data_IF_193130713924
#
_entry.id   IF_193130713924
#
_cell.length_a   1.000
_cell.length_b   1.000
_cell.length_c   1.000
_cell.angle_alpha   90.00
_cell.angle_beta   90.00
_cell.angle_gamma   90.00
#
_symmetry.space_group_name_H-M   'P 1'
#
loop_
_entity.id
_entity.type
_entity.pdbx_description
1 polymer ?
#
# COMPACT_ATOMS: atom_id res chain seq x y z
N UNK A 1 35.67 -20.57 -37.82
CA UNK A 1 34.08 -20.70 -36.99
C UNK A 1 34.25 -20.07 -35.82
N UNK A 2 34.71 -18.98 -35.29
CA UNK A 2 34.64 -18.22 -34.08
C UNK A 2 32.97 -18.71 -33.86
N UNK A 3 33.06 -19.28 -32.74
CA UNK A 3 31.38 -19.03 -32.23
C UNK A 3 31.60 -17.60 -30.77
N UNK A 4 30.86 -16.84 -31.18
CA UNK A 4 30.80 -15.81 -30.70
C UNK A 4 29.53 -16.06 -29.32
N UNK A 5 30.49 -16.05 -28.71
CA UNK A 5 29.37 -16.06 -26.92
C UNK A 5 28.81 -14.81 -26.67
N UNK A 6 27.13 -15.13 -26.91
CA UNK A 6 26.84 -14.12 -26.60
C UNK A 6 26.59 -13.80 -25.16
N UNK A 7 27.73 -12.38 -24.64
CA UNK A 7 27.73 -12.22 -23.41
C UNK A 7 26.25 -11.87 -23.13
N UNK A 8 25.96 -12.31 -22.02
CA UNK A 8 24.21 -12.33 -21.76
C UNK A 8 24.94 -10.84 -20.51
N UNK A 9 23.94 -10.13 -20.67
CA UNK A 9 24.47 -9.00 -19.74
C UNK A 9 24.05 -9.75 -18.45
N UNK A 10 24.79 -9.80 -17.69
CA UNK A 10 24.47 -10.03 -16.22
C UNK A 10 23.51 -9.62 -14.84
N UNK A 11 22.62 -10.21 -14.79
CA UNK A 11 21.88 -9.43 -14.11
C UNK A 11 22.02 -9.16 -12.61
N UNK A 12 22.38 -7.91 -12.05
CA UNK A 12 23.16 -7.12 -10.74
C UNK A 12 21.82 -7.65 -10.00
N UNK A 13 22.30 -8.67 -8.98
CA UNK A 13 21.96 -9.01 -8.03
C UNK A 13 20.82 -8.00 -6.71
N UNK A 14 21.65 -6.81 -6.64
CA UNK A 14 20.98 -6.06 -5.71
C UNK A 14 19.72 -5.16 -6.75
N UNK A 15 19.81 -4.91 -7.57
CA UNK A 15 18.73 -4.46 -8.41
C UNK A 15 17.73 -5.31 -8.71
N UNK A 16 18.11 -6.65 -8.83
CA UNK A 16 16.95 -8.13 -9.12
C UNK A 16 16.39 -8.01 -8.14
N UNK A 17 16.68 -8.05 -6.64
CA UNK A 17 16.14 -8.02 -5.42
C UNK A 17 15.59 -7.11 -5.21
N UNK A 18 15.94 -5.65 -5.47
CA UNK A 18 15.39 -4.94 -5.27
C UNK A 18 13.86 -4.37 -6.49
N UNK A 19 14.08 -4.88 -7.27
CA UNK A 19 12.47 -5.04 -8.55
C UNK A 19 11.55 -6.22 -7.91
N UNK A 20 11.97 -7.37 -7.44
CA UNK A 20 11.86 -8.45 -6.91
C UNK A 20 10.14 -7.49 -5.46
N UNK A 21 11.32 -6.68 -5.06
CA UNK A 21 10.44 -6.30 -4.03
C UNK A 21 9.22 -5.16 -4.33
N UNK A 22 8.67 -5.22 -5.86
CA UNK A 22 7.62 -4.47 -6.33
C UNK A 22 6.70 -5.62 -6.17
N UNK A 23 6.56 -6.81 -5.90
CA UNK A 23 5.93 -7.37 -5.57
C UNK A 23 5.60 -7.44 -4.05
N UNK A 24 4.55 -7.06 -3.45
CA UNK A 24 3.91 -7.19 -2.37
C UNK A 24 4.00 -8.50 -1.86
N UNK A 25 3.87 -8.60 -0.87
CA UNK A 25 3.55 -10.25 -0.32
C UNK A 25 3.27 -10.33 1.38
N UNK A 26 2.33 -10.96 1.97
CA UNK A 26 2.20 -11.64 3.31
C UNK A 26 3.60 -12.15 3.72
N UNK A 27 3.82 -11.85 5.26
CA UNK A 27 4.56 -12.78 5.95
C UNK A 27 4.25 -13.86 6.92
N UNK A 28 5.11 -15.02 6.49
CA UNK A 28 4.66 -16.18 7.02
C UNK A 28 5.59 -16.61 7.59
N UNK A 29 5.29 -17.38 8.89
CA UNK A 29 6.41 -18.51 10.02
C UNK A 29 6.19 -19.88 9.55
N UNK A 30 6.84 -20.25 8.77
CA UNK A 30 7.48 -21.80 8.06
C UNK A 30 8.07 -22.61 9.78
N UNK A 31 7.37 -23.52 9.86
CA UNK A 31 7.85 -23.96 11.05
C UNK A 31 7.76 -26.06 11.23
N UNK A 32 8.48 -26.48 11.60
CA UNK A 32 8.77 -28.13 11.70
C UNK A 32 9.45 -28.37 12.80
N UNK A 33 10.06 -29.88 13.25
CA UNK A 33 10.38 -30.03 14.27
C UNK A 33 12.07 -30.18 14.07
N UNK A 34 12.93 -30.60 14.81
CA UNK A 34 14.45 -30.94 14.44
C UNK A 34 13.87 -32.52 14.71
N UNK A 35 15.36 -33.37 14.57
CA UNK A 35 15.20 -34.62 14.81
C UNK A 35 14.92 -35.19 16.54
N UNK A 36 15.48 -34.37 17.29
CA UNK A 36 15.08 -34.35 18.78
C UNK A 36 14.22 -33.72 19.06
N UNK A 37 12.85 -33.51 18.32
CA UNK A 37 11.55 -33.14 18.47
C UNK A 37 11.60 -31.17 18.80
N UNK A 38 12.22 -30.52 18.77
CA UNK A 38 12.27 -29.37 18.80
C UNK A 38 12.18 -29.08 18.27
N UNK A 39 11.18 -27.60 18.56
CA UNK A 39 10.22 -26.98 17.55
C UNK A 39 11.69 -25.89 16.40
N UNK A 40 11.21 -25.89 15.53
CA UNK A 40 12.38 -24.87 14.54
C UNK A 40 11.20 -24.13 13.53
N UNK A 41 11.87 -22.96 13.00
CA UNK A 41 10.88 -21.86 12.17
C UNK A 41 12.03 -20.93 11.49
N UNK A 42 11.43 -19.75 10.48
CA UNK A 42 11.98 -19.20 10.24
C UNK A 42 10.82 -18.62 9.40
N UNK A 43 10.84 -17.02 9.31
CA UNK A 43 9.91 -15.60 8.31
C UNK A 43 10.70 -16.32 7.05
N UNK A 44 9.41 -16.28 6.29
CA UNK A 44 9.21 -16.45 5.13
C UNK A 44 7.87 -15.65 4.50
N UNK A 45 8.44 -14.81 3.02
CA UNK A 45 7.29 -14.97 2.20
C UNK A 45 7.58 -15.07 0.78
N UNK A 46 7.74 -16.06 0.36
CA UNK A 46 7.76 -16.74 -0.44
C UNK A 46 6.88 -17.72 -0.80
N UNK A 47 5.68 -17.97 0.25
CA UNK A 47 4.62 -18.31 0.44
C UNK A 47 3.61 -18.37 -0.89
N UNK A 48 2.80 -19.28 -1.41
CA UNK A 48 2.42 -19.07 -2.09
C UNK A 48 1.49 -20.77 -2.59
N UNK A 49 0.03 -20.17 -2.76
CA UNK A 49 -0.66 -20.95 -3.20
C UNK A 49 -0.47 -22.01 -4.28
N UNK A 50 -0.81 -23.11 -4.57
CA UNK A 50 -0.19 -24.14 -6.02
C UNK A 50 -1.57 -24.79 -6.33
N UNK A 51 -2.39 -25.61 -5.63
CA UNK A 51 -3.49 -25.98 -6.27
C UNK A 51 -4.40 -26.26 -5.39
N UNK A 52 -5.62 -26.14 -5.80
CA UNK A 52 -7.26 -26.60 -5.11
C UNK A 52 -6.87 -28.76 -4.50
N UNK A 53 -6.92 -28.76 -5.75
CA UNK A 53 -7.15 -30.44 -5.66
C UNK A 53 -5.75 -31.18 -6.45
N UNK A 54 -5.25 -31.62 -5.47
CA UNK A 54 -5.13 -31.70 -4.00
C UNK A 54 -4.64 -30.42 -3.65
N UNK A 55 -4.66 -29.91 -2.35
CA UNK A 55 -4.48 -28.56 -1.86
C UNK A 55 -3.19 -28.42 -1.58
N UNK A 56 -2.77 -28.04 -2.80
CA UNK A 56 -1.21 -28.12 -2.44
C UNK A 56 -0.70 -26.02 -2.03
N UNK A 57 0.61 -25.84 -1.35
CA UNK A 57 0.84 -25.01 -1.20
C UNK A 57 2.19 -24.99 -1.20
N UNK A 58 3.37 -23.77 -1.62
CA UNK A 58 5.14 -23.73 -1.87
C UNK A 58 5.45 -22.88 -0.49
N UNK A 59 6.59 -23.10 -0.62
CA UNK A 59 7.32 -21.94 -0.32
C UNK A 59 8.99 -22.08 -0.37
N UNK A 60 9.98 -20.94 -0.40
CA UNK A 60 11.28 -21.33 -0.97
C UNK A 60 12.36 -21.22 -0.06
N UNK A 61 12.89 -22.09 0.55
CA UNK A 61 14.33 -21.79 1.48
C UNK A 61 15.66 -22.01 1.04
N UNK A 62 16.42 -20.77 1.17
CA UNK A 62 17.64 -20.90 1.12
C UNK A 62 18.44 -21.95 0.87
N UNK A 63 19.50 -22.38 0.78
CA UNK A 63 20.22 -23.39 0.57
C UNK A 63 20.84 -23.09 1.76
N UNK A 64 21.85 -21.76 1.87
CA UNK A 64 22.99 -21.65 3.08
C UNK A 64 22.12 -21.15 4.31
N UNK A 65 20.69 -21.51 4.52
CA UNK A 65 20.00 -21.37 5.95
C UNK A 65 20.44 -23.10 6.74
N UNK A 66 20.88 -22.21 7.88
CA UNK A 66 20.92 -23.64 8.68
C UNK A 66 19.90 -24.98 9.12
N UNK A 67 18.16 -24.19 8.60
CA UNK A 67 17.60 -25.07 9.13
C UNK A 67 17.48 -26.11 7.79
N UNK A 68 17.91 -25.98 6.57
CA UNK A 68 18.01 -26.65 5.32
C UNK A 68 17.83 -27.95 5.57
N UNK A 69 18.57 -28.42 6.40
CA UNK A 69 18.73 -29.79 6.70
C UNK A 69 17.67 -29.84 7.76
N UNK A 70 16.97 -29.69 8.54
CA UNK A 70 16.09 -29.81 9.43
C UNK A 70 14.95 -29.99 8.84
N UNK A 71 14.35 -28.61 7.52
CA UNK A 71 13.50 -29.27 6.40
C UNK A 71 13.31 -30.30 5.38
N UNK A 72 14.70 -30.51 5.14
CA UNK A 72 15.02 -31.26 4.49
C UNK A 72 14.90 -33.03 4.86
N UNK A 73 15.02 -33.11 6.19
CA UNK A 73 14.82 -34.57 6.90
C UNK A 73 13.47 -34.59 7.88
N UNK A 74 12.44 -33.70 7.26
CA UNK A 74 11.05 -33.50 8.04
C UNK A 74 9.69 -33.93 7.23
N UNK A 75 9.47 -34.70 7.48
CA UNK A 75 7.67 -35.16 6.97
C UNK A 75 6.84 -34.24 6.41
N UNK A 76 6.54 -33.40 7.83
CA UNK A 76 5.76 -32.18 8.08
C UNK A 76 6.12 -30.86 8.10
N UNK A 77 5.38 -29.78 7.94
CA UNK A 77 5.70 -28.32 8.23
C UNK A 77 4.35 -27.87 8.53
N UNK A 78 4.42 -26.63 9.33
CA UNK A 78 3.41 -25.66 9.83
C UNK A 78 3.95 -24.64 8.89
N UNK A 79 2.76 -23.85 8.01
CA UNK A 79 2.65 -22.32 8.03
C UNK A 79 2.20 -21.60 8.76
N UNK A 80 2.37 -20.38 9.39
CA UNK A 80 1.80 -20.05 10.03
C UNK A 80 1.49 -18.17 9.62
N UNK A 81 0.64 -17.73 8.97
CA UNK A 81 0.03 -16.51 8.33
C UNK A 81 0.25 -15.21 9.28
N UNK A 82 0.84 -14.48 9.52
CA UNK A 82 1.06 -13.47 10.48
C UNK A 82 0.21 -12.05 10.23
N UNK A 83 -0.63 -11.81 11.09
CA UNK A 83 -1.13 -10.46 11.83
C UNK A 83 -0.42 -9.43 11.51
N UNK A 84 -0.83 -8.34 10.81
CA UNK A 84 0.27 -6.73 11.74
C UNK A 84 0.39 -6.68 12.28
N UNK A 85 -0.14 -6.99 13.68
CA UNK A 85 0.31 -6.99 15.17
C UNK A 85 2.06 -7.94 15.17
N UNK A 86 2.07 -8.86 14.67
CA UNK A 86 2.77 -9.86 14.99
C UNK A 86 4.48 -9.30 14.00
N UNK A 87 4.81 -7.95 13.76
CA UNK A 87 5.82 -7.73 13.15
C UNK A 87 7.27 -8.09 13.84
N UNK A 88 7.09 -7.64 15.01
CA UNK A 88 8.28 -7.97 15.94
C UNK A 88 8.59 -10.20 15.53
N UNK A 89 7.91 -10.76 15.81
CA UNK A 89 7.51 -12.27 15.66
C UNK A 89 8.64 -12.36 14.03
N UNK A 90 8.31 -11.61 13.07
CA UNK A 90 9.04 -11.94 11.84
C UNK A 90 10.04 -11.83 11.76
N UNK A 91 10.57 -10.58 12.65
CA UNK A 91 11.78 -10.15 12.94
C UNK A 91 12.69 -11.16 13.45
N UNK A 92 11.94 -11.63 14.88
CA UNK A 92 12.67 -12.67 15.50
C UNK A 92 13.20 -13.69 14.24
N UNK A 93 12.03 -14.54 13.90
CA UNK A 93 12.11 -15.65 13.14
C UNK A 93 13.10 -15.52 11.78
N UNK A 94 13.20 -14.18 10.80
CA UNK A 94 13.87 -14.02 10.44
C UNK A 94 15.96 -13.92 10.96
N UNK A 95 15.76 -13.57 12.12
CA UNK A 95 17.05 -13.27 12.91
C UNK A 95 18.24 -14.63 12.68
N UNK A 96 19.62 -14.64 12.19
CA UNK A 96 20.09 -15.32 12.82
C UNK A 96 21.30 -15.32 13.97
N UNK A 97 20.87 -14.17 14.59
CA UNK A 97 21.42 -13.98 15.73
C UNK A 97 20.60 -14.73 17.18
N UNK A 98 19.14 -14.46 16.69
CA UNK A 98 18.65 -15.36 17.75
C UNK A 98 19.14 -16.62 17.81
N UNK A 99 19.58 -17.38 19.35
CA UNK A 99 19.49 -18.88 18.93
C UNK A 99 18.37 -19.86 19.52
N UNK A 100 17.55 -19.32 20.19
CA UNK A 100 16.15 -19.83 20.33
C UNK A 100 14.46 -18.73 20.41
N UNK A 101 14.58 -19.12 19.37
CA UNK A 101 13.28 -18.41 18.47
C UNK A 101 12.07 -18.54 18.89
N UNK A 102 11.66 -19.87 19.67
CA UNK A 102 10.50 -19.78 20.32
C UNK A 102 10.59 -19.45 21.93
N UNK A 103 11.72 -18.87 22.50
CA UNK A 103 11.88 -18.75 24.22
C UNK A 103 10.69 -17.56 23.92
N UNK A 104 9.24 -17.63 24.92
CA UNK A 104 8.59 -16.67 24.97
C UNK A 104 7.56 -16.01 24.07
N UNK A 105 7.85 -17.40 23.03
CA UNK A 105 6.79 -17.26 21.67
C UNK A 105 5.10 -18.24 22.33
N UNK A 106 4.26 -17.50 22.10
CA UNK A 106 2.99 -18.91 22.29
C UNK A 106 2.65 -19.35 21.09
N UNK A 107 2.84 -20.68 21.48
CA UNK A 107 2.65 -21.72 20.33
C UNK A 107 2.13 -23.09 21.09
N UNK A 108 1.57 -23.86 20.26
CA UNK A 108 0.98 -25.10 20.54
C UNK A 108 1.31 -26.10 19.30
N UNK A 109 1.27 -27.54 19.65
CA UNK A 109 1.25 -28.34 18.78
C UNK A 109 0.28 -28.89 17.85
N UNK A 110 0.27 -28.76 16.84
CA UNK A 110 -0.89 -29.19 15.84
C UNK A 110 -1.54 -30.80 15.46
N UNK A 111 -2.31 -30.81 14.85
CA UNK A 111 -2.55 -32.34 14.55
C UNK A 111 -1.33 -32.93 14.29
N UNK A 112 -0.26 -32.33 13.25
CA UNK A 112 0.71 -33.28 12.98
C UNK A 112 1.81 -33.33 13.11
N UNK A 113 1.60 -32.49 14.78
CA UNK A 113 2.14 -32.70 15.53
C UNK A 113 3.78 -31.22 15.51
N UNK A 114 3.28 -30.49 14.30
CA UNK A 114 3.85 -29.23 13.70
C UNK A 114 3.48 -28.01 14.69
N UNK A 115 4.65 -27.38 15.06
CA UNK A 115 4.25 -25.95 15.97
C UNK A 115 3.43 -24.91 15.27
N UNK A 116 2.02 -24.53 15.78
CA UNK A 116 1.45 -23.65 15.51
C UNK A 116 1.28 -22.62 16.20
N UNK A 117 2.15 -21.33 15.74
CA UNK A 117 2.09 -19.86 16.48
C UNK A 117 0.57 -19.60 17.07
N UNK A 118 0.53 -18.81 17.86
CA UNK A 118 -0.74 -18.64 18.52
C UNK A 118 -1.14 -16.71 17.86
N UNK A 119 -2.24 -16.29 17.25
CA UNK A 119 -2.92 -15.08 16.74
C UNK A 119 -2.18 -14.80 15.75
N UNK A 120 -1.78 -15.57 14.87
CA UNK A 120 -1.21 -16.22 13.48
C UNK A 120 -3.04 -15.84 12.67
N UNK A 121 -3.30 -15.23 11.26
CA UNK A 121 -4.16 -15.02 10.86
C UNK A 121 -5.10 -16.28 10.40
N UNK A 122 -4.05 -16.93 9.92
CA UNK A 122 -4.45 -18.49 9.64
C UNK A 122 -2.87 -19.45 9.71
N UNK A 123 -2.77 -20.53 9.91
CA UNK A 123 -2.26 -21.47 9.71
C UNK A 123 -2.46 -23.17 8.92
N UNK A 124 -1.63 -23.79 8.53
CA UNK A 124 -1.60 -24.37 7.21
C UNK A 124 -0.67 -25.44 8.10
N UNK A 125 -1.14 -26.67 8.06
CA UNK A 125 -0.14 -27.83 8.47
C UNK A 125 -0.29 -29.09 7.21
N UNK A 126 0.61 -29.25 6.53
CA UNK A 126 1.44 -30.05 5.20
C UNK A 126 2.08 -31.14 5.56
N UNK A 127 1.94 -32.22 5.16
CA UNK A 127 2.90 -33.36 4.78
C UNK A 127 3.92 -33.01 3.52
N UNK A 128 5.02 -32.92 3.35
CA UNK A 128 6.32 -32.79 2.87
C UNK A 128 5.49 -33.84 1.15
N UNK A 129 4.90 -33.15 -0.04
CA UNK A 129 4.71 -33.72 -0.63
C UNK A 129 5.89 -33.97 -1.78
N UNK A 130 6.73 -32.62 -2.20
CA UNK A 130 7.61 -32.40 -3.05
C UNK A 130 8.53 -31.39 -2.99
N UNK A 131 9.92 -31.56 -3.32
CA UNK A 131 10.91 -31.00 -3.08
C UNK A 131 11.78 -30.86 -4.20
N UNK A 132 12.37 -29.29 -4.62
CA UNK A 132 12.95 -29.02 -6.00
C UNK A 132 14.04 -28.30 -5.57
N UNK A 133 15.06 -28.49 -6.08
CA UNK A 133 16.49 -27.30 -6.34
C UNK A 133 15.94 -26.24 -7.42
N UNK A 134 16.14 -25.28 -6.76
CA UNK A 134 15.67 -24.02 -7.64
C UNK A 134 16.68 -22.54 -7.60
N UNK A 135 18.01 -23.16 -7.98
CA UNK A 135 19.46 -22.15 -8.07
C UNK A 135 19.57 -21.90 -6.50
N UNK A 136 19.61 -21.05 -5.73
CA UNK A 136 20.18 -20.96 -4.57
C UNK A 136 19.02 -21.17 -3.09
N UNK A 137 18.26 -21.72 -3.61
CA UNK A 137 16.43 -21.70 -2.59
C UNK A 137 16.19 -23.06 -2.92
N UNK A 138 15.90 -23.93 -2.24
CA UNK A 138 15.21 -25.65 -2.65
C UNK A 138 13.50 -24.91 -2.41
N UNK A 139 12.73 -25.49 -3.28
CA UNK A 139 11.14 -25.06 -3.26
C UNK A 139 10.72 -26.52 -2.77
N UNK A 140 9.89 -25.79 -1.60
CA UNK A 140 9.33 -26.91 -0.71
C UNK A 140 7.76 -27.10 -1.17
N UNK A 141 6.85 -28.40 -1.71
CA UNK A 141 5.50 -28.31 -1.96
C UNK A 141 4.51 -29.18 -0.64
N UNK A 142 3.74 -28.42 -0.24
CA UNK A 142 3.51 -29.04 1.15
C UNK A 142 1.88 -29.59 0.58
N UNK A 143 0.95 -30.72 0.81
CA UNK A 143 -0.05 -30.89 0.45
C UNK A 143 -0.51 -30.71 1.81
N UNK A 144 -2.04 -29.71 1.98
CA UNK A 144 -2.32 -29.53 3.26
C UNK A 144 -3.54 -30.56 3.88
N UNK A 145 -2.95 -30.69 5.35
CA UNK A 145 -3.55 -32.08 5.46
C UNK A 145 -4.61 -31.10 6.71
N UNK A 146 -4.16 -30.15 7.56
CA UNK A 146 -5.14 -29.55 8.41
C UNK A 146 -4.89 -27.87 8.01
N UNK A 147 -6.14 -27.32 8.27
CA UNK A 147 -6.04 -25.76 8.89
C UNK A 147 -6.93 -24.86 9.46
N UNK A 148 -6.47 -23.76 10.15
CA UNK A 148 -7.40 -22.90 10.69
C UNK A 148 -7.12 -21.41 10.78
N UNK A 149 -8.14 -21.06 11.11
CA UNK A 149 -8.13 -19.36 10.90
C UNK A 149 -7.81 -19.11 12.04
N UNK A 150 -7.31 -17.66 12.07
CA UNK A 150 -7.16 -17.24 13.30
C UNK A 150 -8.11 -15.77 13.58
N UNK A 151 -7.68 -14.61 13.78
CA UNK A 151 -8.41 -13.32 14.33
C UNK A 151 -9.02 -12.89 12.99
N UNK A 152 -9.91 -11.74 12.84
CA UNK A 152 -10.10 -10.78 12.03
C UNK A 152 -9.49 -9.44 11.89
N UNK A 153 -8.11 -10.02 12.08
CA UNK A 153 -7.35 -8.86 12.14
C UNK A 153 -6.76 -8.61 10.29
N UNK A 154 -6.06 -7.47 10.17
CA UNK A 154 -5.30 -7.34 9.02
C UNK A 154 -3.82 -8.22 8.59
N UNK A 155 -3.13 -8.73 7.77
CA UNK A 155 -2.43 -9.05 6.76
C UNK A 155 -1.35 -8.79 7.26
N UNK A 156 -0.24 -8.93 7.86
CA UNK A 156 1.40 -8.23 7.96
C UNK A 156 1.74 -8.55 6.70
N UNK A 157 1.70 -7.22 5.63
CA UNK A 157 2.36 -7.35 4.31
C UNK A 157 3.45 -6.54 4.18
N UNK A 158 4.64 -7.03 4.05
CA UNK A 158 5.86 -6.54 3.09
C UNK A 158 6.29 -6.58 1.92
N UNK A 159 6.76 -4.75 1.49
CA UNK A 159 6.60 -4.55 0.15
C UNK A 159 8.14 -3.51 -0.18
N UNK A 160 8.87 -3.95 -0.67
CA UNK A 160 10.04 -2.79 -1.04
C UNK A 160 10.66 -2.94 -0.02
N UNK A 161 10.99 -3.83 0.76
CA UNK A 161 11.79 -3.81 2.31
C UNK A 161 11.51 -3.43 3.65
N UNK A 162 10.36 -3.07 3.50
CA UNK A 162 9.76 -2.58 4.85
C UNK A 162 7.96 -3.19 5.26
N UNK A 163 7.92 -3.17 6.09
CA UNK A 163 6.57 -3.48 6.93
C UNK A 163 5.17 -2.73 6.35
N UNK A 164 4.23 -3.09 5.65
CA UNK A 164 3.16 -2.03 5.09
C UNK A 164 2.01 -2.17 6.31
N UNK A 165 0.75 -1.37 6.43
CA UNK A 165 -0.36 -1.50 7.00
C UNK A 165 -1.43 -1.39 5.69
N UNK A 166 -2.30 -2.53 5.94
CA UNK A 166 -3.09 -2.73 4.58
C UNK A 166 -4.06 -1.69 4.68
N UNK A 167 -4.65 -1.13 4.12
CA UNK A 167 -6.10 -0.01 4.41
C UNK A 167 -7.00 -0.63 3.29
N UNK A 168 -8.46 -0.65 3.32
CA UNK A 168 -9.13 -1.08 2.61
C UNK A 168 -8.94 0.56 1.51
N UNK A 169 -9.25 0.11 0.20
CA UNK A 169 -8.96 1.06 -0.59
C UNK A 169 -10.16 2.29 -0.17
N UNK A 170 -9.65 3.29 0.04
CA UNK A 170 -10.58 4.86 -0.06
C UNK A 170 -11.35 4.50 -1.55
N UNK A 171 -11.35 4.06 -2.46
CA UNK A 171 -11.93 4.06 -3.59
C UNK A 171 -13.26 3.15 -3.22
N UNK A 172 -12.42 1.89 -2.59
CA UNK A 172 -13.71 0.87 -2.52
C UNK A 172 -14.45 1.06 -1.71
N UNK A 173 -14.22 1.80 -0.57
CA UNK A 173 -15.53 2.65 0.06
C UNK A 173 -16.32 3.12 -0.34
N UNK A 174 -15.78 4.50 -1.64
CA UNK A 174 -16.63 5.38 -2.25
C UNK A 174 -17.38 4.54 -3.27
N UNK A 175 -17.36 3.39 -3.93
CA UNK A 175 -17.52 3.04 -5.01
C UNK A 175 -19.03 2.12 -4.26
N UNK A 176 -18.74 1.43 -3.63
CA UNK A 176 -19.47 0.77 -2.40
C UNK A 176 -20.47 1.43 -1.74
N UNK A 177 -20.61 2.92 -1.67
CA UNK A 177 -21.26 4.23 -1.22
C UNK A 177 -20.89 4.35 0.36
N UNK A 178 -20.03 3.69 0.69
CA UNK A 178 -20.14 3.63 2.29
C UNK A 178 -19.19 4.83 2.95
N UNK A 179 -18.69 5.70 1.68
CA UNK A 179 -18.24 7.03 2.26
C UNK A 179 -19.41 7.99 1.20
N UNK A 180 -19.91 8.59 1.49
CA UNK A 180 -20.65 9.67 1.08
C UNK A 180 -19.91 11.08 0.79
N UNK A 181 -21.15 11.31 -0.46
CA UNK A 181 -20.13 12.91 -1.05
C UNK A 181 -20.11 13.91 -0.29
N UNK A 182 -21.16 14.06 0.84
CA UNK A 182 -21.04 14.97 1.90
C UNK A 182 -19.83 14.64 3.21
N UNK A 183 -19.67 13.56 3.13
CA UNK A 183 -18.25 13.54 4.55
C UNK A 183 -17.14 13.20 3.76
N UNK A 184 -16.91 13.01 2.15
CA UNK A 184 -15.48 13.28 1.88
C UNK A 184 -15.68 14.75 1.72
N UNK A 185 -16.56 15.56 1.12
CA UNK A 185 -16.24 17.27 1.05
C UNK A 185 -16.10 18.20 2.52
N UNK A 186 -16.57 17.13 3.43
CA UNK A 186 -16.65 17.62 4.76
C UNK A 186 -15.35 17.54 5.40
N UNK A 187 -14.62 16.37 4.81
CA UNK A 187 -13.24 15.97 5.21
C UNK A 187 -12.35 16.71 4.40
N UNK A 188 -12.47 16.99 3.11
CA UNK A 188 -11.49 17.56 2.33
C UNK A 188 -11.63 19.23 2.58
N UNK A 189 -12.83 19.96 3.18
CA UNK A 189 -13.11 21.38 3.65
C UNK A 189 -12.26 21.62 4.57
N UNK A 190 -12.14 20.69 5.69
CA UNK A 190 -11.96 20.33 7.38
C UNK A 190 -10.03 20.17 6.93
N UNK A 191 -9.56 19.29 6.09
CA UNK A 191 -8.00 19.29 5.90
C UNK A 191 -7.58 20.09 5.46
N UNK A 192 -8.18 21.12 4.06
CA UNK A 192 -7.24 21.61 3.47
C UNK A 192 -7.30 23.09 3.96
N UNK A 193 -9.14 23.67 4.79
CA UNK A 193 -9.09 24.92 5.83
C UNK A 193 -7.79 25.03 6.63
N UNK A 194 -7.59 23.91 7.24
CA UNK A 194 -6.64 23.45 8.42
C UNK A 194 -5.13 23.76 7.54
N UNK A 195 -4.90 22.86 6.35
CA UNK A 195 -3.51 23.46 5.81
C UNK A 195 -3.49 24.70 5.13
N UNK A 196 -4.34 25.49 4.67
CA UNK A 196 -4.54 27.06 4.78
C UNK A 196 -4.32 27.86 5.41
N UNK A 197 -4.49 27.65 6.63
CA UNK A 197 -4.04 28.54 7.80
C UNK A 197 -2.69 27.98 8.31
N UNK A 198 -1.99 26.76 8.32
CA UNK A 198 -0.85 26.59 8.58
C UNK A 198 0.12 27.67 7.60
N UNK A 199 -0.19 27.20 5.90
CA UNK A 199 0.10 27.88 5.08
C UNK A 199 0.14 29.29 5.41
N UNK A 200 -1.12 30.07 5.65
CA UNK A 200 -0.65 31.65 5.65
C UNK A 200 0.58 32.16 7.31
N UNK A 201 0.62 30.50 8.39
CA UNK A 201 1.84 31.26 8.93
C UNK A 201 2.93 30.99 8.79
N UNK A 202 3.14 29.72 8.04
CA UNK A 202 4.76 29.31 7.69
C UNK A 202 5.33 29.11 6.37
N UNK A 203 4.22 29.45 5.39
CA UNK A 203 4.60 29.98 4.13
C UNK A 203 5.53 30.62 3.42
N UNK A 204 6.55 30.03 2.65
CA UNK A 204 7.68 31.46 1.88
C UNK A 204 7.17 31.72 0.66
N UNK A 205 7.45 33.22 0.33
CA UNK A 205 6.72 33.66 -0.63
C UNK A 205 6.89 32.69 -2.25
N UNK A 206 8.11 32.21 -2.28
CA UNK A 206 8.63 31.20 -3.35
C UNK A 206 7.01 30.29 -3.38
N UNK A 207 6.65 29.61 -2.19
CA UNK A 207 5.59 28.22 -2.15
C UNK A 207 4.86 28.55 -2.35
N UNK A 208 4.28 30.01 -2.30
CA UNK A 208 3.17 31.06 -2.67
C UNK A 208 3.11 31.26 -4.10
N UNK A 209 4.24 31.55 -4.87
CA UNK A 209 4.66 31.48 -6.14
C UNK A 209 4.08 29.95 -6.82
N UNK A 210 4.63 29.16 -6.06
CA UNK A 210 4.08 28.04 -6.48
C UNK A 210 2.66 27.31 -6.63
N UNK A 211 2.30 27.80 -5.77
CA UNK A 211 0.65 28.12 -5.44
C UNK A 211 0.08 28.88 -6.61
N UNK A 212 0.67 29.46 -6.80
CA UNK A 212 -0.18 30.94 -7.66
C UNK A 212 0.28 30.42 -9.35
N UNK A 213 1.47 29.62 -9.40
CA UNK A 213 1.62 28.70 -10.79
C UNK A 213 0.99 27.49 -10.91
N UNK A 214 0.66 27.18 -9.94
CA UNK A 214 -0.52 26.10 -10.51
C UNK A 214 -1.89 26.39 -10.83
N UNK A 215 -2.27 27.67 -10.18
CA UNK A 215 -3.56 28.67 -10.33
C UNK A 215 -3.32 28.74 -12.12
N UNK A 216 -2.33 29.19 -12.45
CA UNK A 216 -1.76 30.02 -14.02
C UNK A 216 -2.27 28.76 -15.07
N UNK A 217 -1.54 27.60 -14.76
CA UNK A 217 -1.48 26.01 -15.22
C UNK A 217 -2.99 25.41 -15.46
N UNK A 218 -3.96 26.00 -14.66
CA UNK A 218 -5.24 25.60 -14.85
C UNK A 218 -6.38 26.47 -15.44
N UNK A 219 -6.11 27.77 -15.32
CA UNK A 219 -6.38 29.06 -16.29
C UNK A 219 -5.44 28.62 -17.77
N UNK A 220 -4.32 28.48 -17.90
CA UNK A 220 -4.04 28.42 -19.44
C UNK A 220 -4.50 26.77 -20.12
N UNK A 221 -5.17 26.44 -19.62
CA UNK A 221 -5.86 24.77 -20.48
C UNK A 221 -6.60 25.55 -21.34
N UNK A 222 -6.34 24.57 -22.59
CA UNK A 222 -7.34 24.93 -23.67
C UNK A 222 -8.43 23.88 -24.25
N UNK A 223 -9.76 24.54 -24.61
CA UNK A 223 -10.75 22.96 -24.94
C UNK A 223 -10.08 21.58 -24.92
N UNK A 224 -9.47 21.39 -25.96
CA UNK A 224 -8.67 20.60 -26.60
C UNK A 224 -7.73 19.75 -25.66
N UNK A 225 -7.10 20.40 -24.51
CA UNK A 225 -6.46 19.67 -23.74
C UNK A 225 -6.94 18.09 -22.95
N UNK A 226 -6.30 17.38 -23.08
CA UNK A 226 -6.74 15.99 -22.29
C UNK A 226 -7.50 16.28 -20.99
N UNK A 227 -8.64 15.32 -20.48
CA UNK A 227 -8.93 15.24 -19.24
C UNK A 227 -7.89 14.50 -17.98
N UNK A 228 -6.99 14.50 -18.52
CA UNK A 228 -5.69 13.30 -17.32
C UNK A 228 -4.66 14.82 -17.53
N UNK A 229 -4.88 15.88 -18.43
CA UNK A 229 -3.58 17.17 -18.00
C UNK A 229 -4.67 18.06 -17.41
N UNK A 230 -5.91 18.12 -17.44
CA UNK A 230 -6.45 19.30 -16.67
C UNK A 230 -6.65 18.40 -15.01
N UNK A 231 -6.54 17.48 -14.75
CA UNK A 231 -7.16 16.54 -13.59
C UNK A 231 -5.81 16.64 -12.88
N UNK A 232 -4.20 16.54 -13.59
CA UNK A 232 -3.15 17.12 -12.92
C UNK A 232 -2.78 18.35 -12.23
N UNK A 233 -2.99 19.39 -13.41
CA UNK A 233 -3.12 20.55 -12.85
C UNK A 233 -3.61 21.02 -11.79
N UNK A 234 -5.19 20.76 -12.11
CA UNK A 234 -5.93 20.66 -10.54
C UNK A 234 -5.26 20.38 -9.27
N UNK A 235 -4.82 18.62 -9.49
CA UNK A 235 -4.26 18.31 -8.12
C UNK A 235 -3.20 18.89 -7.79
N UNK A 236 -2.24 19.49 -8.72
CA UNK A 236 -1.15 20.60 -8.26
C UNK A 236 -1.47 21.60 -7.35
N UNK A 237 -2.39 22.07 -7.59
CA UNK A 237 -2.99 23.49 -7.32
C UNK A 237 -3.11 22.83 -5.41
N UNK A 238 -4.01 21.53 -5.24
CA UNK A 238 -4.41 20.98 -3.95
C UNK A 238 -2.49 20.47 -3.52
N UNK A 239 -1.65 20.22 -3.70
CA UNK A 239 -0.50 19.42 -3.60
C UNK A 239 0.33 20.83 -3.04
N UNK A 240 0.54 21.89 -3.70
CA UNK A 240 0.76 23.12 -3.46
C UNK A 240 0.69 23.26 -2.15
N UNK A 241 -0.77 23.75 -1.77
CA UNK A 241 -1.36 24.38 -0.80
C UNK A 241 -0.75 23.22 0.27
N UNK A 242 -1.00 21.93 0.40
CA UNK A 242 -0.53 21.21 1.09
C UNK A 242 1.05 21.32 1.63
N UNK A 243 1.86 20.98 0.79
CA UNK A 243 3.46 21.30 0.89
C UNK A 243 3.88 22.63 1.31
N UNK A 244 3.10 23.85 1.12
CA UNK A 244 3.37 25.00 1.96
C UNK A 244 2.77 25.10 3.61
N UNK A 245 1.88 24.11 4.21
CA UNK A 245 1.54 23.77 5.22
C UNK A 245 2.37 23.49 6.44
N UNK A 246 3.77 23.08 5.61
CA UNK A 246 4.91 22.54 6.52
C UNK A 246 4.45 21.56 7.86
N UNK A 247 3.28 20.54 7.23
CA UNK A 247 2.79 19.59 8.33
C UNK A 247 2.95 18.38 7.19
N UNK A 248 4.14 17.55 7.65
CA UNK A 248 3.84 16.43 6.50
C UNK A 248 2.90 14.73 6.77
N UNK A 249 2.10 15.12 8.17
CA UNK A 249 1.33 14.28 8.62
C UNK A 249 -0.13 14.18 7.45
N UNK A 250 -0.35 15.84 7.77
CA UNK A 250 -1.41 16.55 7.28
C UNK A 250 -1.07 16.76 5.04
N UNK A 251 0.12 16.88 4.91
CA UNK A 251 0.28 16.47 3.50
C UNK A 251 0.41 15.18 3.15
N UNK A 252 0.15 13.96 4.09
CA UNK A 252 0.35 12.55 3.87
C UNK A 252 -1.29 12.84 3.35
N UNK A 253 -1.99 12.94 4.56
CA UNK A 253 -3.38 12.45 4.27
C UNK A 253 -3.89 13.43 2.91
N UNK A 254 -3.27 14.74 3.09
CA UNK A 254 -3.89 15.32 1.49
C UNK A 254 -3.82 14.27 0.15
N UNK A 255 -2.57 14.21 0.25
CA UNK A 255 -2.23 13.39 -1.01
C UNK A 255 -3.28 12.35 -0.88
N UNK A 256 -3.68 11.33 -0.16
CA UNK A 256 -4.68 10.52 0.11
C UNK A 256 -5.93 11.13 -0.41
N UNK A 257 -6.18 12.47 0.27
CA UNK A 257 -7.75 13.34 -0.17
C UNK A 257 -7.48 13.12 -2.03
N UNK A 258 -6.24 13.97 -2.32
CA UNK A 258 -6.23 14.09 -3.88
C UNK A 258 -6.52 13.14 -4.59
N UNK A 259 -5.66 11.62 -4.67
CA UNK A 259 -6.27 10.65 -5.04
C UNK A 259 -7.23 10.41 -5.38
N UNK A 260 -8.37 10.19 -4.24
CA UNK A 260 -9.17 9.83 -4.27
C UNK A 260 -10.55 10.82 -5.26
N UNK A 261 -10.15 12.10 -4.84
CA UNK A 261 -10.58 13.06 -5.94
C UNK A 261 -10.52 13.17 -7.10
N UNK A 262 -9.09 13.08 -7.36
CA UNK A 262 -9.09 12.39 -8.99
C UNK A 262 -9.38 11.45 -9.62
N UNK A 263 -9.71 10.12 -8.78
CA UNK A 263 -10.08 8.55 -9.14
C UNK A 263 -11.89 9.22 -9.46
N UNK A 264 -12.48 10.35 -8.41
CA UNK A 264 -14.02 10.92 -8.53
C UNK A 264 -14.01 11.89 -9.52
N UNK A 265 -13.16 12.56 -9.85
CA UNK A 265 -12.81 13.93 -10.69
C UNK A 265 -13.28 13.43 -11.98
N UNK A 266 -12.68 12.68 -12.99
CA UNK A 266 -13.28 12.20 -14.15
C UNK A 266 -14.47 11.92 -14.19
N UNK A 267 -15.38 11.87 -13.25
CA UNK A 267 -17.58 12.14 -12.65
C UNK A 267 -17.46 13.48 -12.83
N UNK A 268 -16.78 14.08 -12.10
CA UNK A 268 -17.00 15.22 -11.37
C UNK A 268 -16.28 16.45 -12.16
N UNK A 269 -15.41 16.44 -13.00
CA UNK A 269 -14.60 17.55 -13.43
C UNK A 269 -15.01 17.52 -15.05
N UNK A 270 -15.44 18.63 -15.62
CA UNK A 270 -16.27 19.00 -16.33
C UNK A 270 -15.22 18.68 -17.81
N UNK A 271 -15.25 18.05 -18.82
CA UNK A 271 -14.71 17.83 -20.20
C UNK A 271 -13.94 18.90 -20.80
N UNK A 272 -14.44 20.37 -20.20
CA UNK A 272 -14.43 21.10 -20.71
C UNK A 272 -13.82 22.36 -19.33
N UNK A 273 -12.78 23.72 -19.63
CA UNK A 273 -12.47 24.21 -18.27
C UNK A 273 -13.58 25.11 -17.42
N UNK A 274 -13.42 25.93 -16.58
CA UNK A 274 -14.53 26.49 -15.74
C UNK A 274 -13.99 27.53 -15.64
N UNK A 275 -14.05 28.65 -16.36
CA UNK A 275 -13.15 29.82 -16.30
C UNK A 275 -13.89 30.66 -14.84
N UNK A 276 -15.47 30.09 -14.27
CA UNK A 276 -16.04 30.79 -13.34
C UNK A 276 -15.60 30.46 -11.98
N UNK A 277 -14.71 29.48 -12.47
CA UNK A 277 -14.15 29.49 -11.08
C UNK A 277 -12.76 29.74 -10.42
N UNK A 278 -12.14 30.48 -11.75
CA UNK A 278 -10.66 31.36 -11.73
C UNK A 278 -10.92 32.00 -10.81
N UNK A 279 -11.86 32.91 -10.39
CA UNK A 279 -11.48 34.05 -9.31
C UNK A 279 -11.20 33.21 -7.97
N UNK A 280 -12.02 32.33 -7.98
CA UNK A 280 -11.77 31.15 -6.60
C UNK A 280 -10.07 31.36 -6.22
N UNK A 281 -9.71 30.44 -7.03
CA UNK A 281 -8.24 30.24 -6.75
C UNK A 281 -7.73 31.27 -6.57
N UNK A 282 -7.77 32.14 -7.41
CA UNK A 282 -6.98 33.50 -7.43
C UNK A 282 -7.00 34.44 -6.35
N UNK A 283 -8.49 34.11 -5.44
CA UNK A 283 -8.97 34.61 -4.28
C UNK A 283 -7.98 33.94 -3.03
N UNK A 284 -8.11 32.63 -2.95
CA UNK A 284 -6.68 31.82 -2.60
C UNK A 284 -6.00 31.92 -2.26
N UNK A 285 -4.88 32.33 -3.60
CA UNK A 285 -3.41 33.04 -3.55
C UNK A 285 -3.49 34.44 -2.96
N UNK A 286 -4.66 35.38 -3.20
CA UNK A 286 -4.70 36.49 -2.81
C UNK A 286 -4.27 36.85 -1.30
N UNK A 287 -5.16 36.44 -0.67
CA UNK A 287 -5.73 35.72 1.30
C UNK A 287 -4.23 35.29 1.63
N UNK A 288 -3.54 34.09 0.50
CA UNK A 288 -2.00 33.82 1.39
C UNK A 288 -0.80 34.66 1.33
N UNK A 289 -1.28 35.25 0.22
CA UNK A 289 -0.51 36.70 0.28
C UNK A 289 -0.53 37.76 1.45
N UNK A 290 -1.69 37.78 2.06
CA UNK A 290 -2.07 38.86 3.19
C UNK A 290 -2.24 38.42 4.25
N UNK A 291 -1.63 37.42 4.23
CA UNK A 291 -1.60 36.38 5.68
C UNK A 291 -2.93 35.82 6.45
N UNK A 292 -4.37 36.03 5.22
CA UNK A 292 -5.68 36.20 5.67
C UNK A 292 -5.71 34.59 5.61
N UNK A 293 -5.97 34.17 6.91
CA UNK A 293 -6.11 32.49 6.80
C UNK A 293 -8.16 32.30 6.55
N UNK A 294 -8.57 32.92 7.29
CA UNK A 294 -10.10 32.63 6.97
C UNK A 294 -10.67 33.31 5.74
N UNK A 295 -10.18 33.80 5.46
CA UNK A 295 -10.37 34.62 3.64
C UNK A 295 -9.95 33.59 2.79
N UNK A 296 -8.73 32.90 3.12
CA UNK A 296 -8.19 31.90 2.14
C UNK A 296 -9.40 30.23 2.31
N UNK A 297 -9.47 29.87 3.21
CA UNK A 297 -9.98 29.35 4.04
C UNK A 297 -12.03 29.35 3.08
N UNK A 298 -12.31 30.00 3.08
CA UNK A 298 -13.58 30.67 2.73
C UNK A 298 -13.66 30.54 1.05
N UNK A 299 -12.90 31.03 1.16
CA UNK A 299 -12.87 30.94 -1.09
C UNK A 299 -12.20 29.94 -1.14
N UNK A 300 -11.66 28.64 -0.49
CA UNK A 300 -11.72 27.67 -0.33
C UNK A 300 -12.94 26.67 -0.74
N UNK A 301 -13.51 26.60 0.51
CA UNK A 301 -14.98 26.41 0.73
C UNK A 301 -16.35 26.41 -0.16
N UNK A 302 -16.07 27.95 -1.27
CA UNK A 302 -16.66 28.81 -2.18
C UNK A 302 -16.46 27.30 -3.42
N UNK A 303 -15.31 27.63 -3.61
CA UNK A 303 -14.54 26.60 -4.58
C UNK A 303 -15.00 25.37 -4.07
N UNK A 304 -14.72 24.69 -3.74
CA UNK A 304 -15.58 22.91 -3.60
C UNK A 304 -16.94 23.28 -3.53
N UNK A 305 -18.00 24.22 -2.98
CA UNK A 305 -19.47 24.29 -3.62
C UNK A 305 -19.27 24.46 -5.16
N UNK A 306 -19.16 25.15 -5.71
CA UNK A 306 -19.24 25.43 -7.13
C UNK A 306 -18.85 24.24 -7.96
N UNK A 307 -17.77 23.28 -7.65
CA UNK A 307 -17.31 22.32 -7.94
C UNK A 307 -18.11 21.33 -8.72
N UNK A 308 -19.44 20.94 -7.39
CA UNK A 308 -20.26 20.25 -7.40
C UNK A 308 -21.42 20.46 -7.84
N UNK A 309 -22.20 21.75 -7.55
CA UNK A 309 -23.28 22.25 -8.88
C UNK A 309 -23.44 22.37 -10.00
N UNK A 310 -21.83 22.15 -10.54
CA UNK A 310 -22.01 22.04 -12.56
C UNK A 310 -21.70 20.69 -12.68
N UNK A 311 -21.64 19.33 -11.93
CA UNK A 311 -21.16 18.14 -12.04
C UNK A 311 -22.57 17.16 -12.29
N UNK A 312 -23.33 17.60 -11.10
CA UNK A 312 -25.14 16.85 -11.22
C UNK A 312 -25.81 17.02 -13.01
N UNK A 313 -25.57 18.27 -13.86
CA UNK A 313 -26.20 18.37 -14.79
C UNK A 313 -25.53 17.33 -16.25
N UNK A 314 -24.77 16.47 -15.47
CA UNK A 314 -23.78 15.62 -16.57
C UNK A 314 -24.77 14.16 -16.49
N UNK A 315 -25.18 13.75 -15.14
CA UNK A 315 -26.08 12.70 -15.01
C UNK A 315 -27.94 13.05 -15.62
N UNK A 316 -27.93 13.31 -17.05
CA UNK A 316 -29.24 12.39 -17.53
C UNK A 316 -29.82 11.21 -17.07
N UNK A 317 -30.78 10.92 -16.74
CA UNK A 317 -31.19 9.71 -16.65
C UNK A 317 -31.63 9.00 -17.92
N UNK A 318 -31.07 8.24 -18.82
CA UNK A 318 -31.81 7.72 -19.46
C UNK A 318 -31.21 7.13 -20.79
N UNK A 319 -30.40 5.77 -21.16
CA UNK A 319 -31.00 4.67 -21.89
C UNK A 319 -31.59 3.37 -21.01
N UNK A 320 -32.56 3.76 -22.12
CA UNK A 320 -33.27 1.85 -22.03
C UNK A 320 -32.04 0.62 -22.38
#
# INVERSE_FOLDING_TARGET
MTSTTLHRDSIEPTLFRQLLGCFPTGVAIITTRTADGRPAGLTCNSFSSVSLEPPLVLFSLRKASSLLGTFAEADAFAINILSERQDALSGRFASSKIADKFEGVAWRSGPLGMPIIEDCLASFECSVHARHEAGDHDVFIGEVKHMSGGPADQALVFYKGAYMMLAESLRTLVIQGRLGSADLDQAYRTLYGTLLRLACEQATEGEIDAIEAAVDAIERHQPDDSLAQRIESASRFFSAIAAAGHNEALTLMAQTMTTILRERMTHVIPVRPRPDLFPLRRKVVLCLRRRDADGAAAALDELITKLRTGGDVAAEPGRA
#
